data_IF_261142983210
#
_entry.id   IF_261142983210
#
_cell.length_a   1.000
_cell.length_b   1.000
_cell.length_c   1.000
_cell.angle_alpha   90.00
_cell.angle_beta   90.00
_cell.angle_gamma   90.00
#
_symmetry.space_group_name_H-M   'P 1'
#
loop_
_entity.id
_entity.type
_entity.pdbx_description
1 polymer ?
#
# COMPACT_ATOMS: atom_id res chain seq x y z
N UNK A 1 14.24 11.17 9.00
CA UNK A 1 13.49 10.29 8.72
C UNK A 1 12.21 9.88 8.86
N UNK A 2 11.89 8.77 7.97
CA UNK A 2 10.69 9.07 7.24
C UNK A 2 9.65 8.18 7.93
N UNK A 3 8.80 7.33 7.81
CA UNK A 3 7.67 6.47 7.65
C UNK A 3 8.08 5.25 7.07
N UNK A 4 7.63 3.97 6.75
CA UNK A 4 8.37 3.09 6.52
C UNK A 4 6.26 2.02 6.87
N UNK A 5 6.13 1.65 5.94
CA UNK A 5 4.71 0.89 6.85
C UNK A 5 4.75 -0.26 6.01
N UNK A 6 4.24 -1.66 6.68
CA UNK A 6 4.12 -3.20 5.97
C UNK A 6 2.93 -3.21 6.32
N UNK A 7 1.84 -3.85 5.05
CA UNK A 7 0.85 -4.12 5.61
C UNK A 7 -0.06 -5.82 4.66
N UNK A 8 -0.26 -6.34 5.22
CA UNK A 8 -0.76 -7.44 5.25
C UNK A 8 -1.88 -6.89 4.24
N UNK A 9 -1.80 -7.91 3.23
CA UNK A 9 -2.69 -8.17 2.06
C UNK A 9 -3.13 -9.44 1.36
N UNK A 10 -2.19 -10.17 2.24
CA UNK A 10 -2.58 -11.80 1.50
C UNK A 10 -4.32 -12.07 1.22
N UNK A 11 -5.14 -11.51 2.23
CA UNK A 11 -6.59 -11.87 2.16
C UNK A 11 -7.23 -11.02 1.15
N UNK A 12 -6.45 -10.04 0.63
CA UNK A 12 -7.26 -9.25 -0.29
C UNK A 12 -6.95 -9.49 -2.15
N UNK A 13 -5.66 -10.50 -1.92
CA UNK A 13 -5.32 -11.36 -3.24
C UNK A 13 -3.77 -11.21 -4.08
N UNK A 14 -3.01 -10.77 -5.13
CA UNK A 14 -2.49 -10.50 -5.79
C UNK A 14 -1.37 -9.30 -4.99
N UNK A 15 -0.71 -9.60 -4.00
CA UNK A 15 -0.15 -8.31 -3.82
C UNK A 15 0.53 -7.27 -5.08
N UNK A 16 1.47 -7.78 -6.08
CA UNK A 16 1.77 -7.26 -7.27
C UNK A 16 0.20 -6.66 -7.75
N UNK A 17 -0.90 -7.26 -8.19
CA UNK A 17 -2.00 -6.47 -8.97
C UNK A 17 -2.14 -5.56 -7.44
N UNK A 18 -2.29 -5.46 -6.36
CA UNK A 18 -2.58 -4.50 -5.46
C UNK A 18 -1.70 -3.32 -5.54
N UNK A 19 -0.30 -3.48 -5.69
CA UNK A 19 0.89 -2.47 -5.68
C UNK A 19 0.18 -1.57 -6.95
N UNK A 20 0.26 -2.34 -7.72
CA UNK A 20 0.06 -1.54 -9.38
C UNK A 20 -1.27 -0.63 -9.07
N UNK A 21 -2.56 -1.11 -8.40
CA UNK A 21 -3.74 -0.42 -8.41
C UNK A 21 -3.32 0.61 -7.42
N UNK A 22 -2.90 0.55 -5.93
CA UNK A 22 -2.44 2.08 -5.37
C UNK A 22 -1.67 2.92 -5.83
N UNK A 23 -0.51 2.02 -6.94
CA UNK A 23 0.45 3.09 -7.48
C UNK A 23 -1.04 3.88 -8.12
N UNK A 24 -1.65 3.56 -8.95
CA UNK A 24 -2.23 4.51 -9.62
C UNK A 24 -3.23 5.29 -9.18
N UNK A 25 -4.18 4.69 -7.93
CA UNK A 25 -5.45 5.25 -7.43
C UNK A 25 -4.75 6.26 -6.56
N UNK A 26 -4.42 5.61 -5.04
CA UNK A 26 -3.46 6.24 -4.45
C UNK A 26 -2.32 7.24 -4.22
N UNK A 27 -1.44 7.47 -5.67
CA UNK A 27 -0.31 7.88 -5.84
C UNK A 27 0.81 7.72 -4.71
N UNK A 28 1.44 6.89 -4.29
CA UNK A 28 2.01 6.76 -3.63
C UNK A 28 2.81 5.94 -3.35
N UNK A 29 4.01 5.85 -2.98
CA UNK A 29 5.40 4.82 -3.56
C UNK A 29 5.11 3.48 -2.50
N UNK A 30 4.84 2.79 -3.34
CA UNK A 30 4.23 1.38 -2.99
C UNK A 30 5.28 0.46 -3.15
N UNK A 31 5.91 -0.36 -2.83
CA UNK A 31 6.91 -2.06 -3.38
C UNK A 31 6.20 -3.22 -2.77
N UNK A 32 6.25 -4.09 -3.40
CA UNK A 32 5.79 -5.13 -3.32
C UNK A 32 6.48 -6.13 -2.41
N UNK A 33 6.09 -6.48 -1.05
CA UNK A 33 7.00 -7.10 -0.04
C UNK A 33 7.70 -8.32 -0.76
N UNK A 34 7.33 -8.99 -1.70
CA UNK A 34 8.27 -10.16 -2.09
C UNK A 34 9.81 -10.26 -2.24
N UNK A 35 9.74 -8.78 -2.74
CA UNK A 35 10.96 -8.55 -3.24
C UNK A 35 12.08 -8.30 -2.71
N UNK A 36 11.88 -8.09 -0.97
CA UNK A 36 12.54 -7.82 -0.35
C UNK A 36 12.52 -9.26 1.02
N UNK A 37 12.65 -10.39 0.08
CA UNK A 37 12.86 -11.32 0.98
C UNK A 37 11.94 -12.65 1.14
N UNK A 38 12.14 -14.12 1.87
CA UNK A 38 11.61 -14.71 2.74
C UNK A 38 9.99 -14.02 3.76
N UNK A 39 8.96 -13.80 3.39
CA UNK A 39 8.10 -13.58 4.80
C UNK A 39 7.43 -12.44 3.97
N UNK A 40 7.94 -11.58 2.86
CA UNK A 40 7.79 -10.58 2.36
C UNK A 40 6.80 -10.64 1.35
N UNK A 41 5.95 -12.07 0.77
CA UNK A 41 4.98 -12.49 0.18
C UNK A 41 3.52 -11.92 0.96
N UNK A 42 2.86 -11.37 0.02
CA UNK A 42 1.17 -10.76 0.88
C UNK A 42 1.51 -9.52 1.19
N UNK A 43 2.56 -9.42 1.49
CA UNK A 43 2.85 -7.55 2.23
C UNK A 43 3.03 -6.87 0.99
N UNK A 44 2.72 -5.51 1.92
CA UNK A 44 3.26 -4.45 0.87
C UNK A 44 4.15 -3.42 1.50
N UNK A 45 4.98 -2.37 1.19
CA UNK A 45 5.98 -1.54 1.75
C UNK A 45 5.89 -0.24 1.17
N UNK A 46 5.12 0.38 2.47
CA UNK A 46 4.58 2.24 1.97
C UNK A 46 5.19 2.57 2.62
N UNK A 47 6.07 3.83 1.33
CA UNK A 47 7.07 4.62 2.02
C UNK A 47 6.24 6.06 2.15
N UNK A 48 6.38 6.33 3.48
CA UNK A 48 5.78 7.93 3.41
C UNK A 48 7.37 8.78 3.78
N UNK A 49 8.19 9.03 3.98
CA UNK A 49 9.52 9.24 4.38
C UNK A 49 9.54 10.54 2.88
N UNK A 50 8.45 10.77 1.85
CA UNK A 50 8.95 11.62 1.24
C UNK A 50 8.06 12.96 1.99
N UNK A 51 7.08 12.75 2.17
CA UNK A 51 6.15 13.75 3.17
C UNK A 51 6.82 14.57 4.74
N UNK A 52 6.82 15.51 4.32
CA UNK A 52 7.25 16.69 5.88
C UNK A 52 6.40 17.16 6.28
N UNK A 53 5.35 16.88 6.20
CA UNK A 53 4.10 17.51 6.42
C UNK A 53 3.30 16.29 7.15
N UNK A 54 2.84 16.10 8.22
CA UNK A 54 2.08 15.29 9.05
C UNK A 54 0.97 15.09 7.94
N UNK A 55 -0.20 16.51 7.85
CA UNK A 55 -1.39 16.36 7.08
C UNK A 55 -1.58 15.79 5.90
N UNK A 56 0.30 15.65 5.21
CA UNK A 56 -0.30 15.01 4.15
C UNK A 56 0.27 13.49 4.29
N UNK A 57 0.86 12.89 5.39
CA UNK A 57 1.13 11.88 5.71
C UNK A 57 -0.62 11.19 6.16
N UNK A 58 -1.08 11.81 6.43
CA UNK A 58 -2.69 11.50 6.93
C UNK A 58 -3.29 11.75 5.76
N UNK A 59 -3.22 12.36 4.72
CA UNK A 59 -4.20 12.33 3.19
C UNK A 59 -3.54 10.88 2.49
N UNK A 60 -2.18 10.95 2.75
CA UNK A 60 -2.26 9.25 1.72
C UNK A 60 -2.27 8.22 2.30
N UNK A 61 -2.56 8.35 4.08
CA UNK A 61 -2.89 7.10 4.43
C UNK A 61 -4.29 6.78 4.26
N UNK A 62 -5.65 7.99 4.39
CA UNK A 62 -6.60 7.51 3.67
C UNK A 62 -6.85 7.51 2.37
N UNK A 63 -6.01 8.11 1.66
CA UNK A 63 -6.31 7.48 0.37
C UNK A 63 -5.78 6.05 -0.18
N UNK A 64 -4.66 5.03 0.71
CA UNK A 64 -4.53 4.58 0.66
C UNK A 64 -5.66 3.15 1.28
N UNK A 65 -5.89 3.51 2.29
CA UNK A 65 -7.38 3.02 2.72
C UNK A 65 -8.78 2.78 2.15
N UNK A 66 -8.51 4.15 1.45
CA UNK A 66 -10.10 4.17 0.51
C UNK A 66 -10.04 3.43 -0.79
N UNK A 67 -8.29 2.76 -1.34
CA UNK A 67 -8.13 2.49 -2.66
C UNK A 67 -7.90 1.31 -2.61
N UNK A 68 -8.16 0.75 -1.02
CA UNK A 68 -7.99 -0.78 -0.78
C UNK A 68 -9.57 -1.36 -0.13
N UNK A 69 -10.06 -0.34 0.27
CA UNK A 69 -11.58 -0.66 0.18
C UNK A 69 -11.88 -0.87 -1.37
N UNK A 70 -11.87 -0.21 -2.06
CA UNK A 70 -12.61 0.37 -3.79
C UNK A 70 -12.29 -1.32 -4.26
N UNK A 71 -10.44 -1.90 -3.74
CA UNK A 71 -10.20 -2.92 -4.13
C UNK A 71 -10.65 -3.90 -4.26
N UNK A 72 -11.41 -4.17 -2.52
CA UNK A 72 -12.22 -5.18 -1.81
C UNK A 72 -13.74 -5.30 -2.54
N UNK A 73 -13.86 -4.49 -2.69
CA UNK A 73 -15.47 -4.36 -3.60
C UNK A 73 -15.65 -4.88 -5.59
N UNK A 74 -14.24 -4.17 -5.79
CA UNK A 74 -14.40 -4.76 -7.31
C UNK A 74 -13.83 -5.85 -7.43
N UNK A 75 -13.23 -6.54 -6.49
CA UNK A 75 -12.72 -8.04 -6.79
C UNK A 75 -13.66 -9.40 -5.74
N UNK A 76 -14.56 -8.66 -5.13
CA UNK A 76 -15.67 -9.36 -4.64
C UNK A 76 -14.59 -10.41 -2.90
N UNK A 77 -13.88 -9.21 -1.90
CA UNK A 77 -13.03 -9.79 -0.99
C UNK A 77 -13.31 -9.60 -0.45
#
# INVERSE_FOLDING_TARGET
SGFLCWVDVSRLGDSSQIVQYLVKHAQVAVNDGKNYGPGGEGHLRIVLGVYRDDAKVIAALERIKAALIQWQEENHV
#
